data_IF_550828630177
#
_entry.id   IF_550828630177
#
_cell.length_a   1.000
_cell.length_b   1.000
_cell.length_c   1.000
_cell.angle_alpha   90.00
_cell.angle_beta   90.00
_cell.angle_gamma   90.00
#
_symmetry.space_group_name_H-M   'P 1'
#
loop_
_entity.id
_entity.type
_entity.pdbx_description
1 polymer ?
#
# COMPACT_ATOMS: atom_id res chain seq x y z
N UNK A 1 -2.70 -26.68 -30.06
CA UNK A 1 -3.10 -25.45 -29.37
C UNK A 1 -3.41 -25.79 -27.98
N UNK A 2 -2.30 -24.94 -27.58
CA UNK A 2 -2.00 -25.41 -26.23
C UNK A 2 -2.65 -24.65 -24.85
N UNK A 3 -3.00 -25.65 -23.87
CA UNK A 3 -3.69 -25.63 -23.11
C UNK A 3 -3.68 -25.09 -21.94
N UNK A 4 -2.98 -23.69 -21.94
CA UNK A 4 -2.82 -22.31 -21.18
C UNK A 4 -3.93 -22.18 -20.32
N UNK A 5 -5.35 -22.54 -20.47
CA UNK A 5 -6.49 -22.09 -19.77
C UNK A 5 -5.89 -22.31 -18.17
N UNK A 6 -5.83 -23.36 -18.15
CA UNK A 6 -5.78 -23.31 -16.11
C UNK A 6 -4.71 -22.70 -15.55
N UNK A 7 -3.56 -22.21 -16.27
CA UNK A 7 -2.72 -21.00 -15.15
C UNK A 7 -3.50 -19.85 -15.26
N UNK A 8 -4.28 -19.24 -15.95
CA UNK A 8 -4.91 -18.10 -16.14
C UNK A 8 -6.32 -17.80 -15.50
N UNK A 9 -6.76 -18.84 -15.67
CA UNK A 9 -7.71 -19.25 -14.15
C UNK A 9 -7.18 -18.97 -12.56
N UNK A 10 -5.94 -19.74 -12.08
CA UNK A 10 -5.21 -19.18 -11.16
C UNK A 10 -4.30 -18.39 -10.50
N UNK A 11 -4.09 -17.54 -11.83
CA UNK A 11 -3.01 -16.20 -12.32
C UNK A 11 -3.05 -15.30 -10.78
N UNK A 12 -4.93 -14.98 -10.71
CA UNK A 12 -5.03 -14.09 -9.49
C UNK A 12 -5.12 -14.67 -8.40
N UNK A 13 -5.18 -15.63 -7.98
CA UNK A 13 -4.79 -16.49 -5.97
C UNK A 13 -2.99 -16.71 -6.43
N UNK A 14 -2.43 -16.86 -7.42
CA UNK A 14 -0.70 -17.04 -7.42
C UNK A 14 -0.12 -15.46 -7.19
N UNK A 15 -0.80 -14.43 -7.52
CA UNK A 15 -0.55 -13.15 -7.55
C UNK A 15 -0.76 -12.30 -6.03
N UNK A 16 -1.61 -12.91 -5.58
CA UNK A 16 -2.58 -12.72 -4.30
C UNK A 16 -1.34 -13.76 -3.19
N UNK A 17 -0.95 -14.70 -3.19
CA UNK A 17 -0.06 -15.63 -3.00
C UNK A 17 1.03 -15.25 -2.45
N UNK A 18 1.39 -14.84 -3.64
CA UNK A 18 2.85 -13.95 -4.15
C UNK A 18 3.31 -12.63 -3.06
N UNK A 19 2.04 -12.21 -3.22
CA UNK A 19 2.48 -10.63 -2.60
C UNK A 19 2.35 -10.72 -0.97
N UNK A 20 1.50 -12.07 -0.53
CA UNK A 20 1.22 -12.09 1.00
C UNK A 20 2.17 -12.37 1.28
N UNK A 21 2.97 -13.88 0.88
CA UNK A 21 4.00 -14.32 1.29
C UNK A 21 5.55 -13.17 1.13
N UNK A 22 5.59 -12.66 0.11
CA UNK A 22 6.44 -11.70 0.73
C UNK A 22 6.75 -10.46 1.39
N UNK A 23 5.30 -10.07 1.73
CA UNK A 23 4.91 -9.29 2.94
C UNK A 23 5.26 -9.75 4.08
N UNK A 24 5.19 -11.28 4.79
CA UNK A 24 5.04 -11.72 5.18
C UNK A 24 6.67 -11.72 5.54
N UNK A 25 7.17 -12.02 4.63
CA UNK A 25 8.83 -12.86 4.49
C UNK A 25 9.85 -11.58 5.21
N UNK A 26 8.68 -9.85 4.46
CA UNK A 26 9.97 -8.82 4.87
C UNK A 26 9.31 -7.96 6.07
N UNK A 27 7.95 -8.92 6.77
CA UNK A 27 7.96 -8.33 7.79
C UNK A 27 8.29 -8.89 9.06
N UNK A 28 8.06 -10.52 8.94
CA UNK A 28 7.95 -11.41 10.30
C UNK A 28 9.46 -11.50 10.89
N UNK A 29 10.67 -11.15 10.18
CA UNK A 29 11.92 -10.94 10.89
C UNK A 29 12.51 -10.06 11.66
N UNK A 30 11.14 -9.18 11.13
CA UNK A 30 11.59 -7.76 12.27
C UNK A 30 10.53 -7.80 13.31
N UNK A 31 9.73 -8.72 13.13
CA UNK A 31 8.24 -8.60 14.22
C UNK A 31 8.71 -9.11 15.70
N UNK A 32 10.15 -10.07 15.40
CA UNK A 32 10.33 -10.70 16.51
C UNK A 32 11.72 -10.48 16.97
N UNK A 33 12.52 -9.54 16.82
CA UNK A 33 13.66 -8.74 17.04
C UNK A 33 13.51 -7.56 18.72
N UNK A 34 14.09 -8.35 19.48
CA UNK A 34 14.50 -7.81 20.89
C UNK A 34 14.96 -6.21 20.44
N UNK A 35 15.89 -5.85 19.49
CA UNK A 35 16.76 -4.75 19.54
C UNK A 35 15.99 -3.45 19.23
N UNK A 36 16.13 -2.23 19.19
CA UNK A 36 15.60 -1.66 18.76
C UNK A 36 15.09 -1.68 17.15
N UNK A 37 13.69 -1.49 16.73
CA UNK A 37 13.42 -1.21 15.06
C UNK A 37 13.04 0.17 15.21
N UNK A 38 12.90 0.89 14.00
CA UNK A 38 12.60 1.80 13.48
C UNK A 38 11.25 1.53 12.22
N UNK A 39 10.67 2.16 11.62
CA UNK A 39 9.47 2.46 10.62
C UNK A 39 10.30 2.18 9.51
N UNK A 40 11.66 2.30 9.01
CA UNK A 40 12.41 1.74 8.11
C UNK A 40 12.41 0.24 7.80
N UNK A 41 12.31 -0.59 8.89
CA UNK A 41 12.11 -2.29 8.97
C UNK A 41 11.03 -2.50 8.00
N UNK A 42 10.29 -1.79 8.30
CA UNK A 42 9.10 -2.02 7.64
C UNK A 42 8.77 -1.73 5.99
N UNK A 43 9.56 -0.98 5.22
CA UNK A 43 9.59 -0.25 4.34
C UNK A 43 9.85 -1.39 2.88
N UNK A 44 10.59 -2.61 3.65
CA UNK A 44 10.01 -3.79 2.57
C UNK A 44 9.02 -4.27 2.14
N UNK A 45 8.26 -4.88 3.53
CA UNK A 45 7.06 -5.05 3.50
C UNK A 45 5.70 -3.99 2.75
N UNK A 46 6.10 -2.95 3.09
CA UNK A 46 5.11 -1.82 2.36
C UNK A 46 4.95 -1.47 1.31
N UNK A 47 5.83 -1.85 0.58
CA UNK A 47 6.02 -2.00 -0.99
C UNK A 47 5.47 -3.59 -1.83
N UNK A 48 5.69 -4.44 -1.01
CA UNK A 48 3.68 -5.68 -1.23
C UNK A 48 2.78 -5.45 -0.53
N UNK A 49 2.73 -4.52 -0.20
CA UNK A 49 1.22 -4.18 0.75
C UNK A 49 0.95 -2.95 -0.19
N UNK A 50 1.92 -2.09 -1.07
CA UNK A 50 1.33 -1.08 -2.08
C UNK A 50 1.09 -1.82 -3.53
N UNK A 51 1.45 -3.11 -3.34
CA UNK A 51 1.20 -3.63 -5.02
C UNK A 51 0.15 -4.29 -4.65
N UNK A 52 -0.22 -5.15 -3.10
CA UNK A 52 -1.62 -5.72 -3.02
C UNK A 52 -3.14 -4.57 -3.31
N UNK A 53 -2.71 -3.57 -2.79
CA UNK A 53 -3.41 -1.93 -2.99
C UNK A 53 -3.64 -2.01 -4.92
N UNK A 54 -2.77 -1.91 -5.25
CA UNK A 54 -2.48 -1.86 -6.66
C UNK A 54 -2.55 -2.82 -7.55
N UNK A 55 -3.06 -4.24 -6.92
CA UNK A 55 -3.61 -5.25 -7.57
C UNK A 55 -5.10 -5.47 -7.47
N UNK A 56 -5.68 -5.01 -6.33
CA UNK A 56 -7.48 -4.83 -5.67
C UNK A 56 -7.79 -3.62 -6.80
N UNK A 57 -6.75 -2.42 -7.02
CA UNK A 57 -7.53 -1.61 -7.99
C UNK A 57 -7.72 -1.96 -8.87
N UNK A 58 -6.63 -2.24 -9.81
CA UNK A 58 -6.90 -2.75 -11.28
C UNK A 58 -8.11 -3.82 -11.65
N UNK A 59 -8.08 -4.80 -10.38
CA UNK A 59 -9.39 -5.66 -10.09
C UNK A 59 -10.83 -5.02 -10.44
N UNK A 60 -10.92 -3.95 -9.51
CA UNK A 60 -11.53 -2.88 -9.53
C UNK A 60 -12.30 -1.81 -10.21
N UNK A 61 -11.03 -1.26 -11.23
CA UNK A 61 -11.19 -0.38 -12.12
C UNK A 61 -11.77 -1.52 -13.24
N UNK A 62 -11.80 -2.41 -13.99
CA UNK A 62 -12.06 -3.52 -14.83
C UNK A 62 -13.29 -4.14 -14.61
N UNK A 63 -13.94 -3.91 -13.16
CA UNK A 63 -15.31 -4.77 -12.49
C UNK A 63 -16.35 -4.77 -13.48
N UNK A 64 -17.66 -5.34 -13.36
CA UNK A 64 -18.65 -4.62 -14.36
C UNK A 64 -19.49 -4.06 -13.40
N UNK A 65 -19.12 -4.46 -11.97
CA UNK A 65 -20.15 -3.57 -11.33
C UNK A 65 -19.68 -2.12 -11.11
N UNK A 66 -20.41 -0.87 -10.89
CA UNK A 66 -19.91 0.44 -10.94
C UNK A 66 -19.35 0.87 -9.98
N UNK A 67 -20.34 0.36 -8.55
CA UNK A 67 -19.58 0.58 -7.04
C UNK A 67 -18.60 0.14 -7.04
N UNK A 68 -17.89 -0.87 -7.71
CA UNK A 68 -16.17 -1.73 -7.50
C UNK A 68 -15.45 -0.60 -8.36
N UNK A 69 -15.85 -0.28 -9.36
CA UNK A 69 -14.98 0.92 -10.19
C UNK A 69 -14.88 2.16 -9.60
N UNK A 70 -16.10 2.82 -9.25
CA UNK A 70 -16.10 3.74 -8.03
C UNK A 70 -15.17 4.04 -6.84
N UNK A 71 -15.08 2.57 -6.16
CA UNK A 71 -14.22 2.25 -4.97
C UNK A 71 -13.11 2.52 -5.54
N UNK A 72 -12.54 1.48 -6.71
CA UNK A 72 -10.77 1.94 -7.41
C UNK A 72 -10.59 3.02 -7.41
N UNK A 73 -11.65 4.10 -8.46
CA UNK A 73 -11.25 5.48 -8.58
C UNK A 73 -11.19 5.83 -7.10
N UNK A 74 -11.99 5.94 -6.07
CA UNK A 74 -11.63 6.83 -5.13
C UNK A 74 -10.38 6.48 -4.23
N UNK A 75 -10.35 4.98 -4.38
CA UNK A 75 -8.86 4.77 -3.52
C UNK A 75 -7.72 5.35 -3.85
N UNK A 76 -7.68 5.02 -5.32
CA UNK A 76 -6.57 5.66 -6.04
C UNK A 76 -6.62 7.20 -5.98
N UNK A 77 -7.32 8.11 -5.89
CA UNK A 77 -7.62 9.71 -5.34
C UNK A 77 -7.08 9.84 -4.39
N UNK A 78 -7.53 9.15 -3.15
CA UNK A 78 -7.50 9.25 -1.83
C UNK A 78 -6.02 9.30 -1.53
N UNK A 79 -5.16 7.97 -2.27
CA UNK A 79 -3.73 8.01 -2.37
C UNK A 79 -3.11 9.16 -2.66
N UNK A 80 -3.43 9.63 -3.97
CA UNK A 80 -2.97 11.07 -4.87
C UNK A 80 -2.97 11.94 -3.61
N UNK A 81 -4.14 12.31 -2.98
CA UNK A 81 -4.50 13.77 -2.46
C UNK A 81 -3.31 13.42 -1.09
N UNK A 82 -3.47 12.10 -0.28
CA UNK A 82 -2.60 12.06 1.01
C UNK A 82 -1.58 12.06 0.83
N UNK A 83 -0.63 11.16 -0.75
CA UNK A 83 0.70 11.98 -0.78
C UNK A 83 1.07 13.33 -1.11
N UNK A 84 0.07 14.29 -1.48
CA UNK A 84 0.38 15.87 -2.04
C UNK A 84 0.41 16.50 -0.67
N UNK A 85 -0.73 16.15 0.52
CA UNK A 85 -0.84 16.93 1.65
C UNK A 85 0.24 16.05 2.49
N UNK A 86 0.97 15.40 2.49
CA UNK A 86 2.33 15.19 3.17
C UNK A 86 3.45 15.04 2.29
N UNK A 87 3.74 15.52 1.44
CA UNK A 87 4.65 15.65 0.80
C UNK A 87 5.80 16.85 1.26
N UNK A 88 4.88 18.23 1.57
CA UNK A 88 6.29 18.80 2.34
C UNK A 88 6.79 17.96 3.48
N UNK A 89 6.41 17.26 4.03
CA UNK A 89 7.41 16.66 5.13
C UNK A 89 8.03 15.91 4.74
N UNK A 90 8.06 14.76 3.43
CA UNK A 90 8.79 14.18 2.84
C UNK A 90 9.80 15.02 2.47
N UNK A 91 9.60 16.42 1.87
CA UNK A 91 10.78 17.38 0.80
C UNK A 91 11.31 18.08 1.68
N UNK A 92 10.86 18.29 3.08
CA UNK A 92 11.74 18.99 4.10
C UNK A 92 11.36 19.93 3.98
N UNK A 93 10.59 20.89 3.43
CA UNK A 93 9.67 21.96 2.96
C UNK A 93 9.91 22.73 4.62
N UNK A 94 10.23 24.33 4.24
CA UNK A 94 9.80 24.77 5.55
C UNK A 94 8.35 24.90 5.94
N UNK A 95 7.66 24.36 7.12
CA UNK A 95 6.13 24.32 7.64
C UNK A 95 6.36 25.54 9.26
N UNK A 96 5.14 26.08 8.96
CA UNK A 96 4.41 26.99 10.19
C UNK A 96 4.25 25.75 11.47
N UNK A 97 4.06 25.95 12.45
CA UNK A 97 4.00 24.92 13.66
C UNK A 97 2.27 24.85 13.53
N UNK A 98 1.46 25.53 13.06
CA UNK A 98 -0.17 25.20 12.58
C UNK A 98 0.15 24.34 11.31
N UNK A 99 1.16 24.40 10.42
CA UNK A 99 1.21 23.40 9.24
C UNK A 99 1.92 22.36 9.65
N UNK A 100 2.29 21.81 10.68
CA UNK A 100 2.77 20.90 11.03
C UNK A 100 1.70 19.79 11.55
N UNK A 101 1.41 20.78 12.91
CA UNK A 101 -0.15 20.25 13.88
C UNK A 101 -1.34 19.75 13.04
N UNK A 102 -1.42 20.02 11.71
CA UNK A 102 -2.52 19.88 10.47
C UNK A 102 -2.37 18.70 10.16
N UNK A 103 -1.12 18.25 10.28
CA UNK A 103 -0.92 16.75 9.38
C UNK A 103 -0.43 15.61 10.36
N UNK A 104 -0.32 16.27 11.50
CA UNK A 104 -0.85 15.81 12.90
C UNK A 104 -1.77 14.91 13.44
N UNK A 105 -2.16 13.63 12.82
CA UNK A 105 -3.82 13.33 12.69
C UNK A 105 -3.82 12.27 13.78
N UNK A 106 -2.48 12.01 15.03
CA UNK A 106 -2.74 11.24 15.91
C UNK A 106 -1.39 11.54 17.11
N UNK A 107 -1.88 11.98 17.95
CA UNK A 107 -0.90 12.24 19.24
C UNK A 107 0.50 11.34 18.98
N UNK A 108 0.82 10.16 18.31
CA UNK A 108 1.91 9.45 18.70
C UNK A 108 2.51 10.07 17.28
N UNK A 109 1.91 10.44 16.31
CA UNK A 109 3.23 11.17 15.16
C UNK A 109 3.70 12.30 15.57
N UNK A 110 5.16 11.67 16.14
CA UNK A 110 6.56 12.28 16.44
C UNK A 110 6.73 13.10 15.12
#
# INVERSE_FOLDING_TARGET
PPSFAPTLLLAPYLIALYLLLNHAANWLPWAKVSRCVFIYHYMGAAVFGLLAIAFLCDRWLWHPQVELRATGITVIFLIALAFVFWLPLYLGLPLSVEGLELRRWFESWV
#
